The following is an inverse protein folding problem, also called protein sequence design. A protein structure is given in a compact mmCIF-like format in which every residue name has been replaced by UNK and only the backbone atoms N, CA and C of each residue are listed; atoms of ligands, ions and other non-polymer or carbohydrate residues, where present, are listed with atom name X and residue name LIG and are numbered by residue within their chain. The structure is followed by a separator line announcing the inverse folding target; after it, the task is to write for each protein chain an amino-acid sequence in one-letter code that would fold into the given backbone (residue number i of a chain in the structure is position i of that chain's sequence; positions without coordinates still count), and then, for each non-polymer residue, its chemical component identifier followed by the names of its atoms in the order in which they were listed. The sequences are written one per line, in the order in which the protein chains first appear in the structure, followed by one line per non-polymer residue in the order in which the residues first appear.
data_IF_666947257241
#
_entry.id   IF_666947257241
#
_cell.length_a   1.000
_cell.length_b   1.000
_cell.length_c   1.000
_cell.angle_alpha   90.00
_cell.angle_beta   90.00
_cell.angle_gamma   90.00
#
_symmetry.space_group_name_H-M   'P 1'
#
loop_
_entity.id
_entity.type
_entity.pdbx_description
1 polymer ?
#
# COMPACT_ATOMS: atom_id res chain seq x y z
N UNK A 1 14.77 -7.25 23.14
CA UNK A 1 14.16 -6.51 22.29
C UNK A 1 13.22 -7.23 21.16
N UNK A 2 11.78 -7.40 20.60
CA UNK A 2 11.01 -8.07 19.89
C UNK A 2 11.71 -7.13 18.47
N UNK A 3 12.23 -7.43 17.20
CA UNK A 3 12.56 -7.20 16.15
C UNK A 3 11.11 -6.78 15.75
N UNK A 4 10.88 -5.25 15.28
CA UNK A 4 9.54 -4.37 14.84
C UNK A 4 9.32 -5.45 13.62
N UNK A 5 7.86 -5.61 13.45
CA UNK A 5 7.68 -6.54 11.81
C UNK A 5 7.55 -5.35 10.85
N UNK A 6 8.39 -5.91 9.57
CA UNK A 6 8.54 -4.80 8.36
C UNK A 6 7.18 -4.93 7.48
N UNK A 7 6.69 -3.90 7.19
CA UNK A 7 5.22 -3.57 6.32
C UNK A 7 5.35 -3.31 5.09
N UNK A 8 4.35 -4.00 4.10
CA UNK A 8 4.39 -3.01 2.72
C UNK A 8 2.76 -3.34 2.83
N UNK A 9 3.04 -1.63 2.27
CA UNK A 9 1.41 -1.17 1.92
C UNK A 9 1.46 -1.02 0.22
N UNK A 10 0.54 -2.07 -0.73
CA UNK A 10 -0.04 -2.29 -1.84
C UNK A 10 -1.16 -2.04 -2.27
N UNK A 11 -1.06 -0.73 -3.34
CA UNK A 11 -2.30 -0.48 -4.25
C UNK A 11 -2.28 -1.12 -5.85
N UNK A 12 -2.95 -0.24 -6.21
CA UNK A 12 -2.84 -0.53 -7.89
C UNK A 12 -1.57 0.22 -8.61
N UNK A 13 -1.67 1.49 -8.09
CA UNK A 13 -0.69 3.08 -8.72
C UNK A 13 0.84 3.32 -8.08
N UNK A 14 0.46 3.10 -6.69
CA UNK A 14 1.28 3.13 -5.25
C UNK A 14 1.52 5.07 -5.89
N UNK A 15 -0.35 5.26 -5.48
CA UNK A 15 -0.45 7.04 -5.54
C UNK A 15 -0.84 7.40 -4.42
N UNK A 16 -2.19 6.82 -4.23
CA UNK A 16 -3.45 6.94 -2.78
C UNK A 16 -3.23 6.30 -1.79
N UNK A 17 -4.08 5.23 -1.83
CA UNK A 17 -4.35 4.16 -0.72
C UNK A 17 -2.64 3.76 -0.18
N UNK A 18 -1.86 2.77 -1.16
CA UNK A 18 -0.86 2.56 -0.05
C UNK A 18 0.28 3.65 0.04
N UNK A 19 0.49 4.88 -0.14
CA UNK A 19 1.11 5.78 -0.09
C UNK A 19 0.43 7.27 1.56
N UNK A 20 -0.96 7.29 1.24
CA UNK A 20 -1.27 7.35 2.51
C UNK A 20 -1.14 6.59 3.82
N UNK A 21 -1.44 4.93 3.74
CA UNK A 21 -0.96 4.59 4.80
C UNK A 21 0.35 4.55 4.86
N UNK A 22 1.43 4.77 4.15
CA UNK A 22 2.67 4.58 4.58
C UNK A 22 3.07 6.05 4.91
N UNK A 23 2.72 6.64 4.33
CA UNK A 23 2.95 8.43 5.63
C UNK A 23 2.38 7.63 6.70
N UNK A 24 1.39 7.33 6.62
CA UNK A 24 0.58 7.70 8.29
C UNK A 24 1.50 6.01 9.44
N UNK A 25 2.07 4.91 9.31
CA UNK A 25 2.59 4.03 9.77
C UNK A 25 4.37 4.44 9.90
N UNK A 26 4.96 4.89 8.98
CA UNK A 26 5.92 6.19 9.03
C UNK A 26 6.29 6.67 10.23
N UNK A 27 4.93 7.73 9.83
CA UNK A 27 4.83 8.52 11.52
C UNK A 27 4.65 7.88 13.22
N UNK A 28 4.43 6.76 12.67
CA UNK A 28 4.02 5.94 13.97
C UNK A 28 5.11 4.86 13.99
N UNK A 29 6.42 4.95 13.14
CA UNK A 29 8.00 4.49 13.81
C UNK A 29 7.65 3.11 13.11
N UNK A 30 7.27 2.22 12.93
CA UNK A 30 6.94 1.13 11.68
C UNK A 30 8.15 1.26 10.42
N UNK A 31 8.77 0.30 10.80
CA UNK A 31 9.42 -0.57 9.09
C UNK A 31 8.56 -0.20 7.98
N UNK A 32 8.23 0.18 7.00
CA UNK A 32 7.19 1.10 5.88
C UNK A 32 8.06 0.80 4.78
N UNK A 33 7.77 -0.22 4.30
CA UNK A 33 7.70 0.49 2.68
C UNK A 33 6.21 0.15 1.63
N UNK A 34 5.73 0.69 0.35
CA UNK A 34 5.18 0.64 -0.50
C UNK A 34 4.86 0.39 -1.56
N UNK A 35 3.95 -0.05 -2.45
CA UNK A 35 4.37 -0.85 -3.63
C UNK A 35 2.78 -0.40 -4.56
N UNK A 36 3.17 -0.73 -5.93
CA UNK A 36 1.42 -0.55 -7.08
C UNK A 36 2.25 -1.72 -7.73
N UNK A 37 0.46 -3.05 -8.10
CA UNK A 37 0.68 -3.65 -8.65
C UNK A 37 0.40 -4.01 -10.04
N UNK A 38 0.00 -2.45 -10.55
CA UNK A 38 -0.38 -2.04 -12.19
C UNK A 38 1.08 -1.89 -12.84
N UNK A 39 0.51 -2.52 -14.16
CA UNK A 39 1.67 -2.26 -15.42
C UNK A 39 2.30 -0.61 -15.74
N UNK A 40 1.56 0.13 -15.30
CA UNK A 40 1.66 1.71 -15.23
C UNK A 40 0.99 2.17 -13.94
N UNK A 41 1.28 3.61 -14.01
CA UNK A 41 0.73 4.65 -12.68
C UNK A 41 -0.02 5.52 -13.43
N UNK A 42 -1.30 5.08 -13.14
CA UNK A 42 -2.46 6.12 -13.40
C UNK A 42 -2.55 7.25 -12.56
N UNK A 43 -3.45 8.25 -13.00
CA UNK A 43 -4.18 9.44 -12.06
C UNK A 43 -4.65 9.96 -12.93
N UNK A 44 -6.37 10.47 -12.19
CA UNK A 44 -7.35 10.61 -13.01
C UNK A 44 -6.15 12.16 -13.77
N UNK A 45 -7.05 12.58 -14.98
CA UNK A 45 -6.91 13.21 -16.14
C UNK A 45 -8.69 13.98 -16.57
N UNK A 46 -8.23 15.07 -17.19
CA UNK A 46 -9.68 15.76 -17.35
C UNK A 46 -11.02 14.86 -17.86
N UNK A 47 -10.83 13.79 -18.30
CA UNK A 47 -11.68 13.05 -18.41
C UNK A 47 -11.29 11.67 -18.14
N UNK A 48 -12.57 10.71 -17.83
CA UNK A 48 -12.63 9.08 -17.66
C UNK A 48 -11.82 8.28 -18.71
N UNK A 49 -11.50 8.76 -20.32
CA UNK A 49 -10.76 8.23 -21.04
C UNK A 49 -9.27 8.96 -21.53
N UNK A 50 -9.25 10.39 -20.80
CA UNK A 50 -7.91 10.80 -20.80
C UNK A 50 -6.97 10.88 -19.20
N UNK A 51 -6.66 9.47 -19.05
CA UNK A 51 -6.25 9.05 -17.68
C UNK A 51 -4.01 10.16 -17.99
N UNK A 52 -4.04 10.29 -16.48
CA UNK A 52 -2.75 10.77 -16.72
C UNK A 52 -1.75 9.49 -16.67
N UNK A 53 -0.49 9.24 -17.60
CA UNK A 53 -0.12 7.69 -17.58
C UNK A 53 1.25 7.84 -17.26
N UNK A 54 2.06 7.17 -16.39
CA UNK A 54 3.34 7.58 -16.25
C UNK A 54 3.84 5.74 -15.84
N UNK A 55 5.29 5.63 -16.08
CA UNK A 55 6.15 4.32 -15.66
C UNK A 55 6.31 4.25 -14.39
N UNK A 56 6.20 3.02 -13.72
CA UNK A 56 7.18 2.85 -12.23
C UNK A 56 8.53 3.43 -12.10
N UNK A 57 8.74 4.43 -11.22
CA UNK A 57 10.14 4.88 -11.43
C UNK A 57 10.14 6.59 -11.69
N UNK A 58 8.97 7.03 -12.30
CA UNK A 58 9.15 8.16 -12.29
C UNK A 58 9.24 9.04 -11.33
N UNK A 59 9.82 10.02 -11.25
CA UNK A 59 9.73 10.63 -9.62
C UNK A 59 8.01 11.45 -9.77
N UNK A 60 7.78 11.91 -8.81
CA UNK A 60 6.68 12.06 -7.98
C UNK A 60 6.98 13.80 -8.40
N UNK A 61 7.93 14.15 -8.17
CA UNK A 61 8.26 15.30 -8.43
C UNK A 61 8.08 15.91 -9.84
N UNK A 62 8.41 15.35 -10.44
CA UNK A 62 8.11 15.42 -12.17
C UNK A 62 6.61 15.47 -12.58
N UNK A 63 6.06 14.26 -11.87
CA UNK A 63 4.29 14.19 -12.08
C UNK A 63 3.93 15.45 -11.41
N UNK A 64 3.96 16.26 -10.37
CA UNK A 64 3.57 17.13 -9.74
C UNK A 64 3.82 18.22 -10.64
N UNK A 65 5.28 18.44 -11.36
CA UNK A 65 5.19 19.78 -11.73
C UNK A 65 4.71 19.47 -13.37
N UNK A 66 4.66 18.59 -14.00
CA UNK A 66 4.11 18.15 -15.26
C UNK A 66 2.85 18.40 -14.85
N UNK A 67 1.97 17.67 -14.16
CA UNK A 67 0.05 18.34 -13.80
C UNK A 67 0.08 19.29 -13.81
N UNK A 68 1.29 20.39 -13.12
CA UNK A 68 0.65 21.21 -12.43
C UNK A 68 1.10 22.62 -14.01
N UNK A 69 1.84 22.26 -14.84
CA UNK A 69 1.77 22.74 -16.63
C UNK A 69 0.84 22.51 -16.88
N UNK A 70 0.12 21.06 -17.15
CA UNK A 70 -1.48 20.43 -17.71
C UNK A 70 -2.44 21.38 -17.28
N UNK A 71 -2.64 21.65 -16.03
CA UNK A 71 -3.71 22.30 -15.43
C UNK A 71 -4.01 22.40 -14.04
N UNK A 72 -3.32 23.53 -13.57
CA UNK A 72 -3.29 23.74 -11.93
C UNK A 72 -4.22 23.46 -11.39
N UNK A 73 -5.74 24.76 -11.65
CA UNK A 73 -6.78 24.57 -11.19
C UNK A 73 -7.72 22.93 -11.15
N UNK A 74 -7.41 21.97 -12.70
CA UNK A 74 -7.95 20.57 -12.15
C UNK A 74 -7.56 19.83 -11.12
N UNK A 75 -6.36 19.73 -11.57
CA UNK A 75 -5.31 18.91 -10.14
C UNK A 75 -4.84 19.46 -8.70
N UNK A 76 -5.39 20.88 -8.80
CA UNK A 76 -5.79 21.30 -7.40
C UNK A 76 -7.17 20.94 -6.82
N UNK A 77 -7.93 21.08 -7.74
CA UNK A 77 -9.22 20.94 -7.29
C UNK A 77 -9.97 19.36 -7.22
N UNK A 78 -9.24 18.24 -7.87
CA UNK A 78 -9.05 16.94 -7.93
C UNK A 78 -8.32 16.37 -6.60
N UNK A 79 -7.33 17.41 -6.12
CA UNK A 79 -6.73 17.22 -5.01
C UNK A 79 -5.29 16.08 -5.46
N UNK A 80 -5.06 16.07 -6.67
CA UNK A 80 -3.78 14.94 -7.10
C UNK A 80 -2.80 15.91 -6.93
N UNK A 81 -2.46 17.45 -6.96
CA UNK A 81 -1.62 18.06 -6.48
C UNK A 81 -0.87 17.98 -5.03
N UNK A 82 -2.33 17.87 -3.87
CA UNK A 82 -1.53 17.72 -2.94
C UNK A 82 -1.07 16.27 -2.43
N UNK A 83 -1.75 15.10 -3.33
CA UNK A 83 -1.08 14.01 -2.95
C UNK A 83 -0.19 13.79 -3.43
N UNK A 84 0.20 14.31 -4.47
CA UNK A 84 1.57 13.94 -5.06
C UNK A 84 2.73 14.82 -4.61
N UNK A 85 2.03 15.69 -3.37
CA UNK A 85 2.80 16.66 -2.21
C UNK A 85 3.49 15.97 -1.18
N UNK A 86 2.06 15.17 -0.88
CA UNK A 86 2.23 13.91 0.13
C UNK A 86 3.38 13.10 -0.21
N UNK A 87 3.00 12.93 -1.16
CA UNK A 87 3.85 11.83 -1.79
C UNK A 87 5.32 11.68 -1.73
N UNK A 88 6.02 12.66 -2.46
CA UNK A 88 7.39 13.45 -2.07
C UNK A 88 7.83 13.70 -1.28
N UNK A 89 7.09 13.65 0.09
CA UNK A 89 7.43 13.93 1.49
C UNK A 89 7.73 12.44 1.91
N UNK A 90 7.22 11.45 1.22
CA UNK A 90 7.61 9.63 2.33
C UNK A 90 8.37 9.22 1.17
N UNK A 91 8.80 9.17 -0.12
CA UNK A 91 9.93 9.05 -1.16
C UNK A 91 9.75 9.40 -2.50
N UNK A 92 10.73 8.84 -2.94
CA UNK A 92 11.03 10.13 -4.50
C UNK A 92 10.01 9.57 -5.49
N UNK A 93 10.22 8.26 -6.15
CA UNK A 93 9.26 7.40 -6.94
C UNK A 93 8.16 6.51 -6.76
N UNK A 94 6.64 5.91 -7.25
CA UNK A 94 6.35 4.72 -7.25
C UNK A 94 6.84 3.86 -7.43
N UNK A 95 6.70 2.89 -6.79
CA UNK A 95 7.56 1.39 -7.32
C UNK A 95 6.78 0.34 -7.08
N UNK A 96 6.99 -0.44 -7.62
CA UNK A 96 6.17 -1.78 -8.59
C UNK A 96 6.40 -2.79 -7.57
N UNK A 97 5.48 -3.66 -6.96
CA UNK A 97 5.68 -4.68 -6.04
C UNK A 97 6.75 -5.86 -6.83
N UNK A 98 6.51 -6.39 -8.12
CA UNK A 98 7.14 -7.25 -8.97
C UNK A 98 8.74 -6.86 -9.00
N UNK A 99 8.85 -5.66 -9.19
CA UNK A 99 10.35 -5.61 -8.64
C UNK A 99 10.65 -5.19 -7.44
N UNK A 100 10.62 -5.83 -6.61
CA UNK A 100 10.80 -5.10 -5.22
C UNK A 100 11.85 -5.87 -4.36
N UNK A 101 12.40 -6.96 -5.23
CA UNK A 101 13.26 -8.18 -4.69
C UNK A 101 14.77 -7.45 -3.58
N UNK A 102 15.45 -6.53 -4.64
CA UNK A 102 16.44 -5.50 -3.84
C UNK A 102 16.27 -4.64 -2.44
N UNK A 103 14.54 -4.74 -2.49
CA UNK A 103 14.14 -3.95 -1.15
C UNK A 103 14.24 -5.39 -0.13
N UNK A 104 14.68 -6.55 -0.26
CA UNK A 104 14.56 -7.52 0.93
C UNK A 104 13.30 -8.07 1.46
N UNK A 105 12.59 -8.85 2.64
CA UNK A 105 11.73 -9.38 3.21
C UNK A 105 10.72 -8.32 3.59
N UNK A 106 9.76 -8.82 3.90
CA UNK A 106 8.71 -7.91 4.76
C UNK A 106 7.90 -9.22 5.40
N UNK A 107 7.58 -8.89 6.87
CA UNK A 107 6.48 -9.93 7.52
C UNK A 107 5.08 -9.90 6.99
N UNK A 108 4.44 -8.31 6.76
CA UNK A 108 3.68 -8.20 6.77
C UNK A 108 3.13 -7.33 5.37
N UNK A 109 2.11 -7.84 4.66
CA UNK A 109 1.65 -6.64 3.43
C UNK A 109 0.12 -6.53 3.27
N UNK A 110 -0.18 -5.20 3.21
CA UNK A 110 -1.46 -5.50 3.41
C UNK A 110 -1.38 -4.35 2.02
N UNK A 111 -3.02 -4.89 1.36
CA UNK A 111 -3.54 -4.13 0.19
C UNK A 111 -4.82 -3.61 0.22
N UNK A 112 -4.97 -3.22 -0.70
CA UNK A 112 -6.37 -2.34 -0.20
C UNK A 112 -7.53 -2.64 -1.08
N UNK A 113 -7.36 -3.81 -2.10
CA UNK A 113 -8.16 -3.71 -3.11
C UNK A 113 -7.93 -5.37 -3.62
N UNK A 114 -9.43 -6.11 -3.74
CA UNK A 114 -9.14 -7.77 -3.48
C UNK A 114 -8.29 -8.09 -5.02
N UNK A 115 -7.91 -7.51 -6.13
CA UNK A 115 -7.36 -7.54 -7.21
C UNK A 115 -5.94 -7.63 -7.05
N UNK A 116 -5.28 -6.19 -6.27
CA UNK A 116 -4.38 -6.06 -5.51
C UNK A 116 -3.59 -7.41 -4.88
N UNK A 117 -4.42 -8.01 -3.98
CA UNK A 117 -4.51 -9.07 -3.33
C UNK A 117 -3.65 -10.20 -4.16
N UNK A 118 -4.60 -10.85 -4.95
CA UNK A 118 -4.81 -11.69 -5.79
C UNK A 118 -3.39 -11.63 -6.41
N UNK A 119 -3.05 -10.38 -7.22
CA UNK A 119 -1.40 -10.17 -7.96
C UNK A 119 -0.37 -10.12 -6.71
N UNK A 120 -0.35 -10.24 -5.68
CA UNK A 120 0.42 -10.00 -4.74
C UNK A 120 0.81 -12.02 -4.53
N UNK A 121 -0.01 -12.30 -4.22
CA UNK A 121 -0.18 -14.06 -4.17
C UNK A 121 0.36 -14.58 -5.34
N UNK A 122 -0.41 -14.34 -6.45
CA UNK A 122 0.36 -14.52 -7.94
C UNK A 122 1.61 -14.65 -7.67
N UNK A 123 2.33 -13.30 -7.76
CA UNK A 123 3.57 -12.87 -7.77
C UNK A 123 4.50 -13.83 -6.79
N UNK A 124 3.94 -13.70 -5.45
CA UNK A 124 4.56 -14.79 -4.55
C UNK A 124 4.91 -15.84 -4.72
N UNK A 125 3.97 -16.65 -5.21
CA UNK A 125 4.14 -17.97 -5.49
C UNK A 125 4.59 -18.42 -6.73
N UNK A 126 5.10 -17.06 -7.95
CA UNK A 126 5.79 -17.58 -9.38
C UNK A 126 7.08 -17.16 -8.70
N UNK A 127 7.85 -16.64 -7.10
CA UNK A 127 8.78 -16.62 -6.82
C UNK A 127 9.88 -17.52 -6.37
N UNK A 128 10.91 -17.97 -6.82
CA UNK A 128 11.64 -18.83 -6.39
C UNK A 128 11.79 -19.47 -4.54
N UNK A 129 10.84 -19.94 -4.36
CA UNK A 129 10.52 -19.98 -2.58
C UNK A 129 12.48 -20.88 -2.16
N UNK A 130 12.92 -19.62 -1.81
CA UNK A 130 14.29 -20.50 -1.05
C UNK A 130 14.36 -20.62 0.24
N UNK A 131 13.48 -19.47 0.87
CA UNK A 131 13.33 -19.55 2.36
C UNK A 131 12.28 -20.09 3.02
N UNK A 132 12.41 -20.97 3.98
CA UNK A 132 11.17 -21.22 4.87
C UNK A 132 11.00 -19.90 5.50
N UNK A 133 10.68 -18.67 5.48
CA UNK A 133 9.97 -17.62 5.58
C UNK A 133 8.90 -17.21 5.38
N UNK A 134 7.68 -17.56 6.24
CA UNK A 134 6.43 -16.76 5.85
C UNK A 134 6.43 -15.60 6.01
N UNK A 135 5.45 -14.52 5.19
CA UNK A 135 4.63 -13.53 5.36
C UNK A 135 3.31 -13.62 4.95
N UNK A 136 2.60 -12.81 6.07
CA UNK A 136 1.48 -12.65 6.15
C UNK A 136 0.74 -11.25 5.34
N UNK A 137 0.21 -12.43 4.58
CA UNK A 137 -0.71 -11.39 3.24
C UNK A 137 -2.10 -10.79 3.90
N UNK A 138 -2.82 -9.77 3.65
CA UNK A 138 -3.84 -9.26 4.00
C UNK A 138 -4.17 -8.09 3.04
N UNK A 139 -5.84 -8.27 2.98
CA UNK A 139 -6.52 -6.98 2.21
C UNK A 139 -7.48 -6.54 3.14
N UNK A 140 -7.12 -5.37 3.22
CA UNK A 140 -8.77 -4.29 3.39
C UNK A 140 -9.34 -3.45 2.31
N UNK A 141 -10.37 -3.83 1.98
CA UNK A 141 -10.74 -3.22 0.90
C UNK A 141 -10.98 -1.67 1.10
N UNK A 142 -10.57 -0.99 0.49
CA UNK A 142 -10.38 0.17 0.60
C UNK A 142 -10.81 0.95 -1.00
N UNK A 143 -12.00 2.21 -1.13
CA UNK A 143 -12.58 2.83 -2.26
C UNK A 143 -11.04 3.78 -3.05
N UNK A 144 -11.04 3.73 -3.73
CA UNK A 144 -10.06 4.70 -4.00
C UNK A 144 -10.53 6.25 -4.60
N UNK A 145 -10.46 6.87 -3.24
CA UNK A 145 -10.69 7.94 -3.58
C UNK A 145 -9.82 8.91 -1.64
N UNK A 146 -9.99 9.88 -1.70
CA UNK A 146 -9.10 10.81 -1.04
C UNK A 146 -9.24 10.49 0.96
N UNK A 147 -10.62 10.42 1.02
CA UNK A 147 -11.22 9.89 1.98
C UNK A 147 -11.23 8.98 2.70
N UNK A 148 -11.53 7.35 1.46
CA UNK A 148 -11.93 6.35 1.83
C UNK A 148 -10.11 6.02 2.14
N UNK A 149 -9.08 6.81 1.60
CA UNK A 149 -7.53 6.04 1.47
C UNK A 149 -7.41 6.65 3.67
N UNK A 150 -7.69 7.81 3.67
CA UNK A 150 -7.67 8.15 5.09
C UNK A 150 -7.83 6.86 5.58
N UNK A 151 -9.25 6.61 5.59
CA UNK A 151 -10.03 5.82 6.63
C UNK A 151 -9.38 5.02 6.56
N UNK A 152 -9.35 4.69 5.12
CA UNK A 152 -8.38 2.85 5.35
C UNK A 152 -6.78 2.95 5.66
N UNK A 153 -6.00 3.92 6.10
CA UNK A 153 -4.94 4.24 6.54
C UNK A 153 -5.23 4.09 7.92
N UNK A 154 -6.05 4.76 8.79
CA UNK A 154 -6.15 4.21 9.91
C UNK A 154 -6.61 2.84 10.53
N UNK A 155 -7.25 2.15 9.65
CA UNK A 155 -7.61 0.82 9.85
C UNK A 155 -6.37 -0.14 9.93
N UNK A 156 -5.77 0.14 8.58
CA UNK A 156 -4.44 -0.52 8.32
C UNK A 156 -3.22 -0.34 9.37
N UNK A 157 -3.49 0.93 10.05
CA UNK A 157 -2.24 1.30 11.09
C UNK A 157 -2.74 0.31 12.43
N UNK A 158 -4.16 0.48 12.77
CA UNK A 158 -4.65 -0.33 14.27
C UNK A 158 -4.32 -1.92 13.73
N UNK A 159 -4.72 -2.36 12.74
CA UNK A 159 -4.47 -3.41 12.81
C UNK A 159 -2.85 -3.97 12.35
N UNK A 160 -2.15 -3.18 11.74
CA UNK A 160 -0.28 -3.02 11.58
C UNK A 160 0.09 -3.01 13.53
N UNK A 161 -0.54 -2.42 14.28
CA UNK A 161 -0.57 -2.33 15.54
C UNK A 161 -0.70 -3.16 16.77
N UNK A 162 -1.87 -4.10 16.00
CA UNK A 162 -1.87 -6.01 16.92
C UNK A 162 -1.42 -6.37 16.62
N UNK A 163 -1.28 -6.78 15.06
CA UNK A 163 -0.12 -8.01 14.20
C UNK A 163 1.40 -7.50 15.46
N UNK A 164 1.86 -6.38 15.73
CA UNK A 164 3.20 -6.01 16.21
C UNK A 164 3.18 -5.95 17.46
N UNK A 165 1.95 -6.09 18.15
CA UNK A 165 1.92 -6.24 19.56
C UNK A 165 1.48 -8.16 20.03
N UNK A 166 1.68 -8.56 19.30
CA UNK A 166 1.93 -10.13 19.34
C UNK A 166 2.88 -10.68 19.23
N UNK A 167 2.91 -12.03 19.89
CA UNK A 167 3.90 -12.34 20.54
C UNK A 167 4.04 -13.39 19.49
N UNK A 168 3.46 -13.80 18.85
CA UNK A 168 3.49 -14.75 17.99
C UNK A 168 2.20 -14.50 16.87
N UNK A 169 2.13 -13.88 15.62
CA UNK A 169 1.22 -13.25 15.00
C UNK A 169 0.34 -14.68 13.84
N UNK A 170 1.78 -15.51 14.00
CA UNK A 170 1.45 -16.79 13.19
C UNK A 170 0.10 -17.82 14.23
N UNK A 171 0.33 -18.00 15.13
CA UNK A 171 -0.40 -18.30 16.34
C UNK A 171 -1.99 -17.82 16.67
N UNK A 172 -1.76 -16.43 16.46
CA UNK A 172 -3.07 -15.44 16.95
C UNK A 172 -3.67 -14.60 15.98
N UNK A 173 -2.94 -15.22 14.79
CA UNK A 173 -3.96 -14.12 13.31
C UNK A 173 -5.53 -14.09 13.44
N UNK A 174 -5.83 -15.70 13.23
CA UNK A 174 -7.46 -15.85 13.56
C UNK A 174 -8.18 -15.08 14.47
N UNK A 175 -7.36 -14.60 15.99
CA UNK A 175 -7.89 -13.94 16.36
C UNK A 175 -7.99 -12.39 16.46
N UNK A 176 -6.74 -12.03 16.13
CA UNK A 176 -6.88 -10.86 15.47
C UNK A 176 -7.64 -10.32 14.51
N UNK A 177 -7.93 -11.15 13.74
CA UNK A 177 -8.89 -10.37 12.59
C UNK A 177 -10.37 -10.36 13.17
N UNK A 178 -10.57 -11.52 14.01
CA UNK A 178 -11.93 -11.67 14.05
C UNK A 178 -11.99 -10.54 15.36
N UNK A 179 -11.13 -10.37 16.12
CA UNK A 179 -11.59 -8.80 17.10
C UNK A 179 -11.21 -7.62 16.47
N UNK A 180 -10.66 -7.37 15.29
CA UNK A 180 -10.75 -6.01 14.06
C UNK A 180 -11.57 -6.05 13.66
N UNK A 181 -12.44 -7.24 12.90
CA UNK A 181 -13.80 -7.00 11.93
C UNK A 181 -14.57 -6.57 13.37
N UNK A 182 -14.79 -7.66 14.26
CA UNK A 182 -15.70 -7.28 15.24
C UNK A 182 -16.23 -5.89 15.70
N UNK A 183 -14.64 -4.94 15.85
CA UNK A 183 -14.74 -3.69 16.29
C UNK A 183 -14.95 -2.47 15.23
N UNK A 184 -14.31 -2.84 13.98
CA UNK A 184 -14.35 -2.28 12.73
C UNK A 184 -15.49 -2.34 12.10
N UNK A 185 -16.14 -2.91 12.42
CA UNK A 185 -17.27 -3.83 11.25
C UNK A 185 -16.89 -3.52 9.78
N UNK A 186 -15.92 -4.49 9.60
CA UNK A 186 -14.95 -4.57 8.83
C UNK A 186 -14.18 -5.55 8.05
N UNK A 187 -14.63 -6.07 7.40
CA UNK A 187 -14.46 -7.54 6.99
C UNK A 187 -13.03 -7.41 5.98
N UNK A 188 -11.96 -8.31 6.60
CA UNK A 188 -10.53 -8.67 6.17
C UNK A 188 -10.54 -10.21 5.85
N UNK A 189 -9.26 -10.64 4.21
CA UNK A 189 -9.59 -11.22 3.95
C UNK A 189 -8.07 -11.70 4.01
N UNK A 190 -7.15 -12.71 4.73
CA UNK A 190 -5.69 -13.34 4.75
C UNK A 190 -5.43 -14.11 4.28
N UNK A 191 -3.88 -14.38 4.18
CA UNK A 191 -3.64 -15.89 3.64
C UNK A 191 -1.89 -15.79 3.89
N UNK A 192 -1.34 -16.80 4.53
CA UNK A 192 0.21 -16.99 4.35
C UNK A 192 0.64 -17.19 3.63
N UNK A 193 1.79 -16.82 2.80
CA UNK A 193 2.54 -17.15 1.67
C UNK A 193 3.91 -17.37 2.28
N UNK A 194 5.26 -17.27 1.47
CA UNK A 194 6.53 -18.23 1.46
C UNK A 194 7.53 -17.19 0.41
N UNK A 195 8.42 -17.27 1.26
CA UNK A 195 9.96 -16.64 0.44
C UNK A 195 10.43 -17.27 -0.40
#
# INVERSE_FOLDING_TARGET
MVARLRCAMVCSSNQNRSMEAHALLKRHGFDVSSYGTGAHVKLPGPSLREPNVYDFGTPYKYMHEDLRRKDVDLYKRNGILPMLKRNLGVKNAPQRWQDNAADGFFDVVMTFEEKVFDIVIEDLNNREQRLTRSILVINLEVKDNHEEAAAGAKLALDLCQEIDAAGCWEDEIDDIVSKFERQHKQKVLYTIAFY
#
